data_IF_948848780858
#
_entry.id   IF_948848780858
#
_cell.length_a   1.000
_cell.length_b   1.000
_cell.length_c   1.000
_cell.angle_alpha   90.00
_cell.angle_beta   90.00
_cell.angle_gamma   90.00
#
_symmetry.space_group_name_H-M   'P 1'
#
loop_
_entity.id
_entity.type
_entity.pdbx_description
1 polymer ?
#
# COMPACT_ATOMS: atom_id res chain seq x y z
N UNK A 1 0.58 7.83 -15.63
CA UNK A 1 2.15 7.83 -15.79
C UNK A 1 3.48 8.42 -14.80
N UNK A 2 4.61 8.06 -15.42
CA UNK A 2 5.59 7.57 -14.60
C UNK A 2 5.59 9.31 -13.33
N UNK A 3 5.73 10.43 -14.06
CA UNK A 3 5.80 11.22 -13.17
C UNK A 3 4.42 11.23 -12.07
N UNK A 4 3.41 11.45 -12.42
CA UNK A 4 1.79 11.10 -11.67
C UNK A 4 1.98 10.09 -10.44
N UNK A 5 2.77 8.47 -10.80
CA UNK A 5 3.66 7.80 -9.74
C UNK A 5 4.69 8.40 -9.07
N UNK A 6 5.65 9.19 -9.65
CA UNK A 6 6.36 9.38 -8.47
C UNK A 6 5.56 10.67 -7.43
N UNK A 7 5.07 11.31 -8.04
CA UNK A 7 4.43 12.73 -7.32
C UNK A 7 3.43 12.03 -6.32
N UNK A 8 2.88 10.87 -6.32
CA UNK A 8 1.90 10.34 -5.55
C UNK A 8 3.20 9.77 -3.93
N UNK A 9 3.92 9.08 -4.34
CA UNK A 9 4.69 8.49 -3.62
C UNK A 9 5.71 10.34 -3.01
N UNK A 10 5.73 10.61 -3.64
CA UNK A 10 6.81 12.47 -2.58
C UNK A 10 6.08 12.75 -1.93
N UNK A 11 4.39 12.96 -2.27
CA UNK A 11 3.43 13.76 -1.40
C UNK A 11 3.13 12.67 -0.25
N UNK A 12 2.73 11.08 -0.30
CA UNK A 12 2.94 10.36 0.91
C UNK A 12 4.03 11.04 2.18
N UNK A 13 5.55 10.34 1.11
CA UNK A 13 6.02 10.85 2.16
C UNK A 13 6.59 12.24 3.02
N UNK A 14 5.98 12.77 2.19
CA UNK A 14 6.19 14.64 3.07
C UNK A 14 5.31 14.79 3.58
N UNK A 15 3.75 13.59 3.51
CA UNK A 15 2.45 13.88 4.55
C UNK A 15 3.24 13.02 5.55
N UNK A 16 3.78 11.91 5.53
CA UNK A 16 4.30 11.05 6.82
C UNK A 16 4.91 12.17 7.66
N UNK A 17 6.07 12.56 6.71
CA UNK A 17 6.88 13.88 7.65
C UNK A 17 6.09 14.67 8.76
N UNK A 18 5.28 14.88 8.10
CA UNK A 18 4.24 16.36 8.78
C UNK A 18 3.86 15.39 9.74
N UNK A 19 3.02 14.18 10.09
CA UNK A 19 2.87 13.66 10.81
C UNK A 19 3.18 12.96 11.96
N UNK A 20 4.76 13.06 11.60
CA UNK A 20 5.65 12.12 12.83
C UNK A 20 5.97 13.66 13.22
N UNK A 21 6.10 14.24 12.60
CA UNK A 21 6.62 16.13 13.15
C UNK A 21 5.25 16.34 14.26
N UNK A 22 4.38 16.26 14.39
CA UNK A 22 3.12 16.60 14.87
C UNK A 22 3.22 15.98 16.18
N UNK A 23 3.58 14.41 15.80
CA UNK A 23 3.55 13.68 17.05
C UNK A 23 2.36 12.28 16.80
N UNK A 24 2.14 11.81 15.86
CA UNK A 24 1.12 11.01 15.49
C UNK A 24 2.41 9.39 15.07
N UNK A 25 1.71 8.84 15.68
CA UNK A 25 2.12 7.19 15.86
C UNK A 25 1.46 6.20 16.38
N UNK A 26 1.41 5.00 15.90
CA UNK A 26 1.37 4.95 14.31
C UNK A 26 0.60 5.65 13.17
N UNK A 27 1.13 5.43 11.95
CA UNK A 27 0.57 6.20 11.28
C UNK A 27 0.30 4.79 9.64
N UNK A 28 -1.16 4.72 9.74
CA UNK A 28 -1.81 3.94 8.51
C UNK A 28 -2.06 4.73 7.47
N UNK A 29 -1.65 3.96 6.62
CA UNK A 29 -1.57 4.19 4.97
C UNK A 29 -2.63 3.74 4.09
N UNK A 30 -3.62 3.62 3.87
CA UNK A 30 -4.67 2.78 3.18
C UNK A 30 -5.10 3.22 2.12
N UNK A 31 -4.91 2.03 1.04
CA UNK A 31 -5.26 2.30 -0.22
C UNK A 31 -6.44 1.00 -1.12
N UNK A 32 -6.50 1.39 -2.28
CA UNK A 32 -7.81 0.02 -2.53
C UNK A 32 -7.09 -0.19 -3.90
N UNK A 33 -7.45 -1.59 -4.02
CA UNK A 33 -7.12 -1.49 -5.55
C UNK A 33 -5.62 -2.02 -5.10
N UNK A 34 -5.10 -2.52 -6.97
CA UNK A 34 -3.98 -3.23 -7.21
C UNK A 34 -2.86 -2.76 -8.29
N UNK A 35 -2.19 -2.07 -8.24
CA UNK A 35 -1.10 -1.94 -9.45
C UNK A 35 -0.01 -1.23 -8.63
N UNK A 36 0.62 -0.31 -9.56
CA UNK A 36 1.55 0.23 -9.20
C UNK A 36 1.59 1.16 -8.13
N UNK A 37 0.45 1.84 -7.89
CA UNK A 37 0.76 2.55 -6.55
C UNK A 37 0.97 1.92 -4.99
N UNK A 38 0.48 0.45 -5.35
CA UNK A 38 -0.03 -0.29 -4.20
C UNK A 38 1.79 -0.78 -3.68
N UNK A 39 2.12 -0.73 -4.53
CA UNK A 39 3.66 -0.92 -4.79
C UNK A 39 4.79 -0.26 -3.93
N UNK A 40 4.30 0.91 -4.78
CA UNK A 40 5.10 2.25 -4.02
C UNK A 40 4.89 2.70 -2.22
N UNK A 41 3.47 2.17 -2.16
CA UNK A 41 3.07 2.44 -1.09
C UNK A 41 4.20 1.40 -0.15
N UNK A 42 4.23 0.08 -0.61
CA UNK A 42 4.70 -1.20 0.43
C UNK A 42 6.03 -0.24 0.26
N UNK A 43 6.66 0.11 0.21
CA UNK A 43 8.51 0.44 -0.40
C UNK A 43 8.31 1.62 1.06
N UNK A 44 7.62 2.23 1.12
CA UNK A 44 7.59 3.60 2.26
C UNK A 44 7.02 2.83 3.98
N UNK A 45 6.12 2.41 3.62
CA UNK A 45 6.10 1.72 5.13
C UNK A 45 6.61 0.36 5.41
N UNK A 46 6.83 1.20 6.92
CA UNK A 46 7.50 -0.50 7.15
C UNK A 46 6.43 -1.60 7.70
N UNK A 47 5.33 -2.24 7.57
CA UNK A 47 5.14 -3.27 7.62
C UNK A 47 3.78 -2.81 6.41
N UNK A 48 3.25 -3.86 5.69
CA UNK A 48 2.56 -3.88 4.96
C UNK A 48 1.31 -5.31 5.16
N UNK A 49 0.51 -4.41 5.09
CA UNK A 49 -0.93 -5.67 4.94
C UNK A 49 -1.44 -6.00 4.07
N UNK A 50 -2.07 -7.01 3.16
CA UNK A 50 -2.50 -7.32 2.49
C UNK A 50 -3.54 -7.75 2.37
N UNK A 51 -5.13 -7.24 2.63
CA UNK A 51 -6.24 -7.96 2.76
C UNK A 51 -6.78 -8.47 1.49
N UNK A 52 -7.40 -9.44 1.72
CA UNK A 52 -8.16 -10.07 -0.01
C UNK A 52 -9.66 -10.22 0.96
N UNK A 53 -10.33 -10.14 -0.17
CA UNK A 53 -11.56 -10.94 -0.20
C UNK A 53 -12.09 -12.16 -1.00
N UNK A 54 -12.39 -13.17 -0.71
CA UNK A 54 -12.60 -13.67 -1.15
C UNK A 54 -13.83 -14.90 -1.99
N UNK A 55 -14.91 -13.27 -1.86
CA UNK A 55 -15.61 -13.46 -2.43
C UNK A 55 -15.33 -13.06 -3.50
N UNK A 56 -14.47 -12.48 -4.13
CA UNK A 56 -14.75 -11.47 -5.35
C UNK A 56 -13.00 -12.28 -6.28
N UNK A 57 -13.70 -12.61 -7.31
CA UNK A 57 -12.65 -13.81 -7.86
C UNK A 57 -11.24 -12.81 -8.14
N UNK A 58 -11.66 -11.23 -8.16
CA UNK A 58 -10.31 -10.43 -8.62
C UNK A 58 -8.80 -10.65 -7.39
N UNK A 59 -9.38 -11.04 -6.46
CA UNK A 59 -8.49 -11.30 -5.14
C UNK A 59 -7.66 -12.58 -5.32
N UNK A 60 -7.99 -13.76 -5.96
CA UNK A 60 -7.23 -14.68 -6.65
C UNK A 60 -6.05 -14.10 -7.43
N UNK A 61 -6.99 -13.64 -8.52
CA UNK A 61 -5.92 -12.97 -9.97
C UNK A 61 -5.01 -12.09 -9.25
N UNK A 62 -5.21 -11.10 -8.10
CA UNK A 62 -4.46 -10.00 -7.62
C UNK A 62 -3.21 -11.11 -6.49
N UNK A 63 -3.27 -12.19 -6.21
CA UNK A 63 -2.37 -13.17 -5.83
C UNK A 63 -1.63 -13.71 -6.87
N UNK A 64 -1.89 -14.11 -7.54
CA UNK A 64 -1.48 -15.20 -8.88
C UNK A 64 -0.44 -13.66 -9.95
N UNK A 65 -0.94 -12.57 -9.44
CA UNK A 65 -0.30 -11.27 -10.37
C UNK A 65 1.15 -10.88 -9.52
N UNK A 66 1.31 -11.50 -8.81
CA UNK A 66 2.59 -11.48 -7.67
C UNK A 66 3.04 -10.15 -6.53
N UNK A 67 1.34 -9.70 -6.99
CA UNK A 67 1.41 -9.05 -5.74
C UNK A 67 1.38 -9.10 -3.75
N UNK A 68 1.03 -10.89 -3.66
CA UNK A 68 1.32 -11.11 -2.68
C UNK A 68 2.83 -10.99 -2.54
N UNK A 69 3.80 -10.45 -3.21
CA UNK A 69 5.01 -10.38 -2.99
C UNK A 69 5.25 -9.24 -2.00
N UNK A 70 4.83 -8.21 -1.79
CA UNK A 70 4.62 -6.82 -1.56
C UNK A 70 4.05 -6.70 0.16
N UNK A 71 3.38 -7.64 0.47
CA UNK A 71 3.09 -7.79 1.71
C UNK A 71 3.42 -9.10 2.92
N UNK A 72 4.16 -8.39 4.36
CA UNK A 72 4.36 -8.79 5.24
C UNK A 72 3.69 -9.80 5.85
N UNK A 73 2.15 -9.00 6.14
CA UNK A 73 0.86 -9.96 6.72
C UNK A 73 -0.39 -10.02 5.73
N UNK A 74 -0.59 -10.90 5.30
CA UNK A 74 -2.08 -10.94 4.44
C UNK A 74 -3.21 -12.08 5.54
N UNK A 75 -4.23 -10.85 5.17
CA UNK A 75 -5.18 -11.27 5.98
C UNK A 75 -6.38 -11.29 5.12
N UNK A 76 -7.06 -12.89 5.34
CA UNK A 76 -8.81 -12.98 4.08
C UNK A 76 -9.47 -12.70 5.34
N UNK A 77 -10.57 -11.83 4.60
CA UNK A 77 -11.90 -11.36 5.10
C UNK A 77 -12.72 -12.04 4.85
#
# INVERSE_FOLDING_TARGET
SRGATGAVSRSIRNSIRVLEYAGFDPIIIESVGAGQTEIEISNIADITIVMFNPHTGDSIQTIKAGITEIGDIYIVN
#
